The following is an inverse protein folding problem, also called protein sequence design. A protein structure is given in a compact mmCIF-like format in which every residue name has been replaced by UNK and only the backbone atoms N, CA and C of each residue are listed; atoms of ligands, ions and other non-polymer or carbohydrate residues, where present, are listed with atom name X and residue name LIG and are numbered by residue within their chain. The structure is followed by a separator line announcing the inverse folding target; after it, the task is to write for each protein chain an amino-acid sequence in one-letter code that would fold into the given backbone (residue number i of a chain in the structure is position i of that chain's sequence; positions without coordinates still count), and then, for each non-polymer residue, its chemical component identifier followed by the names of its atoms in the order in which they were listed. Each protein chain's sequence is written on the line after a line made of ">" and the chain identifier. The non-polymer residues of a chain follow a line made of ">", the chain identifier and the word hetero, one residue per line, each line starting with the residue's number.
data_IF_590630706446
#
_entry.id   IF_590630706446
#
_cell.length_a   1.000
_cell.length_b   1.000
_cell.length_c   1.000
_cell.angle_alpha   90.00
_cell.angle_beta   90.00
_cell.angle_gamma   90.00
#
_symmetry.space_group_name_H-M   'P 1'
#
loop_
_entity.id
_entity.type
_entity.pdbx_description
1 polymer ?
#
# COMPACT_ATOMS: atom_id res chain seq x y z
N UNK A 1 11.70 -6.97 5.57
CA UNK A 1 10.03 -7.16 5.29
C UNK A 1 9.55 -7.43 4.05
N UNK A 2 8.86 -8.71 3.61
CA UNK A 2 7.64 -8.52 2.27
C UNK A 2 6.34 -8.58 2.94
N UNK A 3 6.02 -8.46 1.35
CA UNK A 3 4.73 -8.48 1.55
C UNK A 3 4.31 -9.81 0.80
N UNK A 4 3.23 -10.39 0.90
CA UNK A 4 2.86 -11.95 0.56
C UNK A 4 1.76 -12.76 1.23
N UNK A 5 2.49 -14.09 1.03
CA UNK A 5 1.86 -15.19 1.49
C UNK A 5 3.07 -16.43 2.25
N UNK A 6 2.31 -17.15 3.86
CA UNK A 6 2.75 -17.71 4.35
C UNK A 6 2.66 -18.81 3.83
N UNK A 7 3.07 -20.33 4.05
CA UNK A 7 3.06 -21.66 3.75
C UNK A 7 3.64 -22.58 4.34
N UNK A 8 2.96 -23.12 4.59
CA UNK A 8 4.05 -24.14 5.80
C UNK A 8 3.51 -25.51 5.68
N UNK A 9 3.93 -26.67 5.01
CA UNK A 9 3.39 -28.15 5.43
C UNK A 9 3.47 -28.42 6.98
N UNK A 10 2.31 -29.03 7.37
CA UNK A 10 1.56 -29.42 8.67
C UNK A 10 2.18 -30.65 9.03
N UNK A 11 2.49 -30.79 10.22
CA UNK A 11 3.49 -32.18 10.58
C UNK A 11 1.47 -32.97 10.76
N UNK A 12 1.13 -33.85 11.08
CA UNK A 12 0.47 -34.96 11.43
C UNK A 12 -0.06 -34.41 12.81
N UNK A 13 -1.25 -33.61 12.55
CA UNK A 13 -1.87 -32.91 13.85
C UNK A 13 -3.55 -33.81 14.14
N UNK A 14 -4.01 -34.01 15.28
CA UNK A 14 -5.71 -34.59 15.30
C UNK A 14 -6.43 -33.26 14.60
N UNK A 15 -7.66 -33.88 14.34
CA UNK A 15 -8.59 -33.21 14.06
C UNK A 15 -8.80 -31.92 14.40
N UNK A 16 -9.25 -30.68 14.59
CA UNK A 16 -9.56 -29.70 15.27
C UNK A 16 -8.43 -29.40 15.53
N UNK A 17 -7.19 -29.48 15.92
CA UNK A 17 -6.36 -29.04 16.09
C UNK A 17 -5.65 -27.58 15.58
N UNK A 18 -5.63 -26.53 16.36
CA UNK A 18 -5.47 -25.19 16.00
C UNK A 18 -4.50 -24.57 16.36
N UNK A 19 -3.43 -24.23 14.78
CA UNK A 19 -2.01 -23.80 15.20
C UNK A 19 -2.41 -22.35 14.58
N UNK A 20 -1.56 -21.30 15.53
CA UNK A 20 -2.00 -20.22 15.37
C UNK A 20 -0.95 -19.34 14.49
N UNK A 21 -0.30 -18.77 13.49
CA UNK A 21 0.54 -17.56 12.84
C UNK A 21 0.33 -16.49 12.75
N UNK A 22 0.92 -15.99 13.56
CA UNK A 22 1.06 -14.31 14.25
C UNK A 22 2.38 -13.83 13.28
N UNK A 23 1.92 -11.98 12.64
CA UNK A 23 2.88 -11.70 11.49
C UNK A 23 3.80 -10.55 12.19
N UNK A 24 4.72 -10.35 11.96
CA UNK A 24 5.45 -8.95 12.51
C UNK A 24 6.73 -8.88 11.62
N UNK A 25 6.70 -7.12 11.31
CA UNK A 25 7.79 -6.27 10.44
C UNK A 25 9.22 -5.95 11.35
N UNK A 26 8.83 -6.11 12.78
CA UNK A 26 9.57 -5.71 13.76
C UNK A 26 9.79 -7.09 14.88
N UNK A 27 10.80 -6.49 15.83
CA UNK A 27 11.13 -6.76 17.12
C UNK A 27 11.07 -5.95 17.86
N UNK A 28 11.12 -6.27 19.49
CA UNK A 28 10.86 -5.03 20.32
C UNK A 28 12.31 -5.11 20.77
N UNK A 29 13.08 -3.87 21.34
CA UNK A 29 14.72 -3.36 21.89
C UNK A 29 14.98 -4.46 22.15
N UNK A 30 14.30 -5.34 23.28
CA UNK A 30 14.47 -6.92 23.88
C UNK A 30 14.74 -7.85 23.00
N UNK A 31 14.69 -7.92 21.50
CA UNK A 31 14.16 -8.90 20.74
C UNK A 31 13.25 -9.78 20.23
N UNK A 32 11.92 -9.37 21.31
CA UNK A 32 10.93 -10.63 21.38
C UNK A 32 9.74 -10.04 20.55
N UNK A 33 9.10 -11.14 19.95
CA UNK A 33 8.32 -10.69 19.06
C UNK A 33 7.13 -9.68 19.76
N UNK A 34 7.00 -8.55 18.17
CA UNK A 34 6.27 -7.40 18.33
C UNK A 34 4.93 -7.98 18.12
N UNK A 35 4.03 -7.70 18.34
CA UNK A 35 2.89 -8.86 18.13
C UNK A 35 1.69 -7.32 17.57
N UNK A 36 1.72 -6.91 16.48
CA UNK A 36 0.86 -6.15 15.64
C UNK A 36 -1.14 -6.41 15.01
N UNK A 37 -0.88 -7.41 15.68
CA UNK A 37 -2.43 -8.02 15.72
C UNK A 37 -2.51 -9.04 14.45
N UNK A 38 -1.56 -9.01 13.62
CA UNK A 38 -2.16 -9.51 12.17
C UNK A 38 -1.72 -11.09 12.63
N UNK A 39 -3.20 -11.93 12.48
CA UNK A 39 -2.44 -13.66 12.80
C UNK A 39 -3.52 -14.37 11.86
N UNK A 40 -3.23 -15.74 11.20
CA UNK A 40 -4.26 -16.51 11.21
C UNK A 40 -4.17 -18.13 12.09
N UNK A 41 -5.45 -18.45 11.85
CA UNK A 41 -5.35 -19.82 12.88
C UNK A 41 -6.09 -20.59 11.11
N UNK A 42 -5.10 -21.80 11.53
CA UNK A 42 -5.30 -23.29 11.02
C UNK A 42 -5.83 -24.31 11.58
N UNK A 43 -6.89 -24.54 10.94
CA UNK A 43 -7.77 -25.83 11.71
C UNK A 43 -6.92 -27.02 11.17
N UNK A 44 -6.49 -28.23 11.79
CA UNK A 44 -6.15 -29.20 11.42
C UNK A 44 -7.61 -30.14 11.09
N UNK A 45 -7.11 -31.36 9.45
CA UNK A 45 -8.47 -32.26 9.48
C UNK A 45 -8.23 -33.27 9.63
N UNK A 46 -7.16 -33.63 10.23
CA UNK A 46 -6.37 -35.12 10.86
C UNK A 46 -6.19 -35.73 9.92
N UNK A 47 -5.59 -35.22 8.73
CA UNK A 47 -5.17 -35.94 7.79
C UNK A 47 -3.66 -35.95 6.99
N UNK A 48 -2.64 -36.89 6.93
CA UNK A 48 -1.00 -36.66 6.68
C UNK A 48 -1.33 -35.78 5.40
N UNK A 49 -0.44 -34.55 5.15
CA UNK A 49 0.19 -33.94 3.85
C UNK A 49 -0.79 -32.95 4.10
N UNK A 50 -1.46 -32.31 5.15
CA UNK A 50 -1.92 -31.09 5.11
C UNK A 50 -0.96 -29.79 4.68
N UNK A 51 -1.51 -29.24 4.96
CA UNK A 51 -0.80 -27.61 4.40
C UNK A 51 -1.65 -26.38 4.66
N UNK A 52 -0.89 -25.27 5.23
CA UNK A 52 -1.48 -23.80 5.50
C UNK A 52 -0.86 -23.12 4.03
N UNK A 53 -1.61 -22.29 3.46
CA UNK A 53 -0.85 -21.21 2.74
C UNK A 53 -2.39 -20.30 2.70
N UNK A 54 -1.98 -18.65 2.73
CA UNK A 54 -3.20 -17.47 3.40
C UNK A 54 -3.95 -17.84 1.42
N UNK A 55 -4.74 -17.20 1.48
CA UNK A 55 -5.85 -17.61 -0.24
C UNK A 55 -6.49 -15.84 -0.54
N UNK A 56 -6.60 -15.26 0.06
CA UNK A 56 -7.87 -14.41 0.26
C UNK A 56 -7.05 -13.02 0.86
N UNK A 57 -6.29 -13.13 2.06
CA UNK A 57 -5.74 -12.12 3.03
C UNK A 57 -3.79 -12.33 2.58
N UNK A 58 -3.20 -11.55 2.69
CA UNK A 58 -1.79 -11.31 3.05
C UNK A 58 -1.29 -10.16 3.99
N UNK A 59 -0.32 -10.76 4.49
CA UNK A 59 0.48 -10.37 5.29
C UNK A 59 1.85 -9.38 4.29
N UNK A 60 1.93 -8.19 5.45
CA UNK A 60 3.48 -7.82 5.67
C UNK A 60 4.55 -8.26 6.70
N UNK A 61 5.31 -9.12 6.81
CA UNK A 61 6.29 -9.34 7.53
C UNK A 61 8.02 -9.43 7.62
N UNK A 62 8.55 -9.58 8.64
CA UNK A 62 10.14 -10.08 8.58
C UNK A 62 9.90 -11.40 9.76
N UNK A 63 8.82 -11.40 10.52
CA UNK A 63 9.11 -12.74 11.32
C UNK A 63 7.46 -13.43 11.45
N UNK A 64 7.63 -14.52 11.75
CA UNK A 64 6.09 -15.23 11.60
C UNK A 64 5.87 -16.09 13.02
N UNK A 65 5.25 -15.85 13.70
CA UNK A 65 5.70 -16.79 15.08
C UNK A 65 4.28 -17.24 15.25
N UNK A 66 4.82 -19.40 15.40
CA UNK A 66 3.67 -20.08 15.29
C UNK A 66 3.54 -20.45 16.69
N UNK A 67 2.48 -20.71 16.97
CA UNK A 67 2.36 -21.15 18.28
C UNK A 67 1.42 -23.16 18.11
N UNK A 68 1.49 -23.80 19.31
CA UNK A 68 0.69 -24.84 18.89
C UNK A 68 1.03 -26.31 18.23
N UNK A 69 2.14 -26.09 17.71
CA UNK A 69 2.79 -26.81 17.43
C UNK A 69 3.47 -28.35 18.58
N UNK A 70 3.31 -29.82 18.04
CA UNK A 70 4.09 -29.90 18.90
C UNK A 70 5.07 -30.33 18.66
N UNK A 71 5.98 -30.09 17.84
CA UNK A 71 7.10 -29.45 17.46
C UNK A 71 7.83 -28.76 16.68
N UNK A 72 9.29 -27.98 16.52
CA UNK A 72 9.55 -26.94 16.14
C UNK A 72 9.48 -27.57 14.05
N UNK A 73 8.60 -26.90 13.78
CA UNK A 73 9.01 -27.16 11.83
C UNK A 73 10.20 -27.27 11.11
N UNK A 74 10.58 -28.12 10.52
CA UNK A 74 11.75 -28.15 9.43
C UNK A 74 11.68 -27.25 8.31
N UNK A 75 12.62 -26.38 8.55
CA UNK A 75 12.98 -25.11 7.34
C UNK A 75 12.07 -25.00 6.38
N UNK A 76 12.63 -26.75 5.48
CA UNK A 76 12.31 -27.10 4.19
C UNK A 76 10.47 -27.16 4.20
N UNK A 77 9.50 -27.20 5.35
CA UNK A 77 8.40 -26.98 4.99
C UNK A 77 7.62 -25.26 5.05
N UNK A 78 8.56 -24.71 5.17
CA UNK A 78 7.48 -23.15 5.25
C UNK A 78 8.50 -22.38 4.09
N UNK A 79 7.46 -21.87 3.38
CA UNK A 79 7.84 -21.13 2.25
C UNK A 79 6.87 -19.80 2.54
N UNK A 80 7.93 -18.64 2.28
CA UNK A 80 6.99 -17.22 2.30
C UNK A 80 7.37 -17.17 0.65
N UNK A 81 5.92 -16.21 0.25
CA UNK A 81 5.33 -16.23 -1.26
C UNK A 81 5.43 -14.63 -1.56
N UNK A 82 6.30 -14.07 -2.18
CA UNK A 82 6.14 -12.22 -1.93
C UNK A 82 4.92 -12.32 -3.36
N UNK A 83 3.99 -11.46 -2.72
CA UNK A 83 2.75 -11.06 -3.81
C UNK A 83 3.25 -9.35 -4.34
N UNK A 84 2.79 -9.05 -5.43
CA UNK A 84 3.21 -7.94 -5.92
C UNK A 84 2.75 -7.92 -7.76
N UNK A 85 2.44 -6.75 -8.08
CA UNK A 85 1.93 -6.53 -9.56
C UNK A 85 3.03 -7.23 -10.18
N UNK A 86 2.74 -7.61 -11.24
CA UNK A 86 3.79 -8.76 -12.21
C UNK A 86 4.15 -7.18 -13.10
N UNK A 87 4.42 -6.32 -12.97
CA UNK A 87 4.60 -5.12 -13.61
C UNK A 87 6.06 -5.21 -14.43
N UNK A 88 6.48 -5.42 -16.18
CA UNK A 88 7.63 -5.06 -16.86
C UNK A 88 8.35 -3.99 -16.09
N UNK A 89 9.44 -4.47 -15.65
CA UNK A 89 10.29 -3.08 -15.48
C UNK A 89 10.78 -2.59 -16.84
N UNK A 90 10.52 -1.23 -16.67
CA UNK A 90 10.72 -0.48 -17.85
C UNK A 90 12.47 0.48 -17.35
N UNK A 91 13.19 0.67 -16.76
CA UNK A 91 14.32 1.58 -16.38
C UNK A 91 15.29 0.20 -15.41
N UNK A 92 16.66 0.30 -15.64
CA UNK A 92 17.16 0.19 -15.14
C UNK A 92 18.58 0.87 -14.78
N UNK A 93 19.40 0.73 -13.18
CA UNK A 93 20.21 1.44 -12.65
C UNK A 93 21.67 1.10 -12.61
N UNK A 94 22.69 1.76 -12.85
CA UNK A 94 23.67 0.89 -12.54
C UNK A 94 24.83 2.47 -12.58
N UNK A 95 25.59 2.38 -11.58
CA UNK A 95 26.45 3.59 -11.64
C UNK A 95 27.85 2.74 -10.55
N UNK A 96 29.14 3.26 -10.64
CA UNK A 96 30.44 3.25 -10.05
C UNK A 96 30.17 3.45 -8.36
N UNK A 97 29.08 4.05 -7.57
CA UNK A 97 29.17 3.73 -5.86
C UNK A 97 28.21 2.66 -5.89
N UNK A 98 28.65 2.39 -5.09
CA UNK A 98 27.76 1.01 -4.64
C UNK A 98 26.54 1.10 -3.72
N UNK A 99 26.46 2.14 -2.71
CA UNK A 99 25.48 2.42 -2.10
C UNK A 99 24.19 3.47 -2.95
N UNK A 100 24.46 4.07 -3.73
CA UNK A 100 23.65 4.65 -4.70
C UNK A 100 22.70 3.57 -5.38
N UNK A 101 23.83 2.36 -5.76
CA UNK A 101 22.75 0.85 -6.67
C UNK A 101 22.42 0.53 -5.34
N UNK A 102 22.67 -0.01 -4.08
CA UNK A 102 21.84 -0.60 -3.05
C UNK A 102 20.69 0.64 -2.68
N UNK A 103 20.52 1.92 -2.95
CA UNK A 103 19.57 2.83 -2.46
C UNK A 103 18.57 2.51 -3.29
N UNK A 104 18.90 2.34 -5.15
CA UNK A 104 17.91 2.36 -6.26
C UNK A 104 17.52 0.44 -5.91
N UNK A 105 18.08 -0.53 -5.51
CA UNK A 105 17.64 -1.81 -5.53
C UNK A 105 16.81 -2.10 -4.52
N UNK A 106 16.76 -1.09 -3.30
CA UNK A 106 15.98 -0.96 -1.90
C UNK A 106 14.82 -0.20 -2.25
N UNK A 107 14.69 0.88 -3.30
CA UNK A 107 13.63 1.36 -3.87
C UNK A 107 12.59 0.38 -4.75
N UNK A 108 13.40 -0.28 -5.53
CA UNK A 108 12.84 -1.35 -6.17
C UNK A 108 12.09 -2.21 -5.43
N UNK A 109 12.65 -2.79 -4.58
CA UNK A 109 11.80 -3.84 -3.70
C UNK A 109 10.77 -3.10 -2.81
N UNK A 110 10.98 -2.11 -1.97
CA UNK A 110 9.78 -1.23 -1.61
C UNK A 110 8.38 -1.22 -2.51
N UNK A 111 9.30 -0.94 -3.61
CA UNK A 111 7.91 -0.72 -4.85
C UNK A 111 6.87 -1.63 -4.96
N UNK A 112 7.54 -2.95 -5.01
CA UNK A 112 7.10 -4.69 -5.32
C UNK A 112 6.36 -4.79 -3.57
N UNK A 113 6.83 -4.23 -2.98
CA UNK A 113 6.02 -4.47 -1.51
C UNK A 113 5.17 -3.77 -1.17
N UNK A 114 4.71 -2.65 -1.71
CA UNK A 114 3.11 -1.45 -1.66
C UNK A 114 2.60 -1.82 -2.77
N UNK A 115 2.66 -2.27 -3.78
CA UNK A 115 1.82 -2.17 -5.26
C UNK A 115 1.31 -3.53 -5.90
N UNK A 116 0.13 -3.68 -5.47
CA UNK A 116 -0.19 -4.92 -5.56
C UNK A 116 -1.98 -4.81 -5.40
N UNK A 117 -3.24 -5.25 -6.25
CA UNK A 117 -4.19 -5.02 -5.98
C UNK A 117 -4.69 -3.74 -6.43
N UNK A 118 -3.82 -3.50 -7.91
CA UNK A 118 -4.25 -2.34 -8.87
C UNK A 118 -4.45 -1.09 -7.90
N UNK A 119 -3.43 -0.92 -7.00
CA UNK A 119 -2.76 1.04 -6.47
C UNK A 119 -1.50 0.47 -5.35
N UNK A 120 -1.55 1.46 -4.92
CA UNK A 120 -0.22 1.49 -4.21
C UNK A 120 -0.11 1.93 -2.60
N UNK A 121 -0.03 0.69 -1.39
CA UNK A 121 -0.59 1.31 -0.18
C UNK A 121 0.68 1.85 0.02
N UNK A 122 0.14 2.63 1.39
CA UNK A 122 1.30 3.24 2.48
C UNK A 122 1.70 2.06 3.11
N UNK A 123 1.16 1.23 3.95
CA UNK A 123 1.66 0.59 5.08
C UNK A 123 1.54 -1.04 4.44
N UNK A 124 1.82 -1.94 4.47
CA UNK A 124 0.99 -3.11 3.70
C UNK A 124 0.89 -4.26 5.18
N UNK A 125 1.14 -3.74 6.00
CA UNK A 125 1.60 -4.55 7.73
C UNK A 125 -0.12 -3.88 8.61
N UNK A 126 -0.16 -2.58 8.37
CA UNK A 126 -1.68 -1.91 9.47
C UNK A 126 -2.67 -1.68 7.66
N UNK A 127 -2.30 -0.78 7.97
CA UNK A 127 -4.26 0.40 7.32
C UNK A 127 -4.09 -0.08 5.81
N UNK A 128 -3.22 -0.35 4.55
CA UNK A 128 -3.27 -1.15 3.41
C UNK A 128 -4.24 -0.28 2.56
N UNK A 129 -4.09 0.99 2.45
CA UNK A 129 -4.65 2.31 2.29
C UNK A 129 -3.82 2.91 1.15
N UNK A 130 -4.27 3.09 -0.42
CA UNK A 130 -4.40 3.97 -1.06
C UNK A 130 -3.91 5.32 -0.93
N UNK A 131 -3.45 5.92 -0.28
CA UNK A 131 -3.51 7.19 0.06
C UNK A 131 -2.70 8.12 -1.13
N UNK A 132 -3.59 9.26 -1.54
CA UNK A 132 -2.66 10.23 -2.14
C UNK A 132 -1.48 10.66 -1.90
N UNK A 133 -1.09 11.21 -0.72
CA UNK A 133 0.15 11.61 -0.19
C UNK A 133 1.08 11.03 -0.96
N UNK A 134 1.00 9.41 -0.07
CA UNK A 134 2.18 8.65 -0.45
C UNK A 134 1.71 8.06 -2.58
N UNK A 135 1.00 8.41 -2.82
CA UNK A 135 0.81 7.66 -4.36
C UNK A 135 1.78 9.39 -5.20
N UNK A 136 1.18 10.84 -4.57
CA UNK A 136 2.13 11.77 -5.15
C UNK A 136 3.92 11.35 -5.03
N UNK A 137 4.07 11.32 -4.10
CA UNK A 137 5.62 11.25 -3.53
C UNK A 137 6.44 10.05 -4.51
N UNK A 138 5.73 8.97 -4.80
CA UNK A 138 6.02 7.61 -5.25
C UNK A 138 5.86 7.49 -7.05
N UNK A 139 5.15 8.33 -7.17
CA UNK A 139 4.48 8.28 -8.68
C UNK A 139 5.28 8.50 -10.00
N UNK A 140 6.42 9.17 -9.70
CA UNK A 140 7.26 9.12 -10.71
C UNK A 140 8.08 8.34 -10.18
N UNK A 141 8.87 8.11 -9.29
CA UNK A 141 9.74 6.69 -9.52
C UNK A 141 9.17 5.28 -9.67
N UNK A 142 7.99 5.12 -9.78
CA UNK A 142 7.17 4.22 -9.83
C UNK A 142 6.87 3.78 -11.47
N UNK A 143 6.58 4.90 -12.31
CA UNK A 143 5.89 4.92 -13.51
C UNK A 143 7.63 4.93 -14.55
N UNK A 144 9.01 5.70 -13.74
CA UNK A 144 10.31 5.33 -13.94
C UNK A 144 10.37 4.05 -14.19
N UNK A 145 10.00 3.46 -13.02
CA UNK A 145 10.96 2.21 -13.26
C UNK A 145 9.67 1.14 -13.57
N UNK A 146 8.75 1.29 -13.84
CA UNK A 146 7.86 -0.04 -14.26
C UNK A 146 6.72 0.46 -15.37
N UNK A 147 6.27 -0.23 -16.13
CA UNK A 147 5.03 0.20 -16.79
C UNK A 147 3.61 -0.22 -16.03
N UNK A 148 2.99 0.89 -15.24
CA UNK A 148 2.22 0.75 -14.01
C UNK A 148 0.97 1.90 -15.22
N UNK A 149 0.85 1.98 -16.31
CA UNK A 149 0.06 2.98 -16.71
C UNK A 149 -1.55 1.91 -16.30
N UNK A 150 -1.88 0.78 -16.39
CA UNK A 150 -3.32 0.10 -16.35
C UNK A 150 -3.13 0.22 -14.38
N UNK A 151 -2.44 0.49 -13.73
CA UNK A 151 -2.83 0.46 -12.28
C UNK A 151 -3.26 2.13 -12.32
N UNK A 152 -2.55 3.08 -12.59
CA UNK A 152 -2.81 4.51 -12.29
C UNK A 152 -4.09 4.71 -12.93
N UNK A 153 -4.60 3.83 -13.76
CA UNK A 153 -6.48 4.09 -14.75
C UNK A 153 -6.64 3.80 -13.50
N UNK A 154 -6.53 2.43 -13.28
CA UNK A 154 -7.68 1.81 -12.48
C UNK A 154 -7.92 2.75 -10.80
N UNK A 155 -6.64 3.07 -10.63
CA UNK A 155 -6.39 3.78 -9.40
C UNK A 155 -7.29 5.30 -9.43
N UNK A 156 -7.13 6.22 -10.29
CA UNK A 156 -7.48 7.02 -10.44
C UNK A 156 -9.08 7.23 -10.83
N UNK A 157 -9.28 6.17 -11.73
CA UNK A 157 -11.05 5.25 -11.51
C UNK A 157 -11.55 5.78 -10.28
N UNK A 158 -10.84 4.70 -9.43
CA UNK A 158 -11.61 4.30 -7.73
C UNK A 158 -11.41 5.82 -7.04
N UNK A 159 -10.02 7.19 -7.10
CA UNK A 159 -10.25 8.05 -6.72
C UNK A 159 -11.82 9.04 -7.71
N UNK A 160 -11.85 9.22 -8.69
CA UNK A 160 -12.47 9.79 -9.46
C UNK A 160 -14.40 8.97 -8.92
N UNK A 161 -14.12 7.89 -8.23
CA UNK A 161 -15.86 6.91 -8.27
C UNK A 161 -15.97 7.43 -6.69
N UNK A 162 -14.77 7.53 -6.11
CA UNK A 162 -15.58 8.04 -4.45
C UNK A 162 -15.52 9.53 -3.86
N UNK A 163 -15.51 10.32 -5.45
CA UNK A 163 -15.58 11.88 -4.87
C UNK A 163 -16.71 11.89 -4.62
N UNK A 164 -17.04 12.61 -3.51
CA UNK A 164 -18.32 12.89 -2.78
C UNK A 164 -18.76 14.54 -3.51
N UNK A 165 -20.46 14.76 -3.34
CA UNK A 165 -21.37 15.36 -3.57
C UNK A 165 -20.38 16.93 -3.32
N UNK A 166 -19.92 17.91 -4.47
CA UNK A 166 -19.72 19.19 -3.96
C UNK A 166 -18.27 19.27 -4.13
N UNK A 167 -17.31 17.75 -4.78
CA UNK A 167 -16.06 17.42 -5.18
C UNK A 167 -15.37 17.64 -4.36
N UNK A 168 -15.87 17.26 -2.92
CA UNK A 168 -14.78 16.99 -1.57
C UNK A 168 -14.10 15.31 -2.17
N UNK A 169 -12.82 15.02 -1.57
CA UNK A 169 -12.33 13.74 -1.62
C UNK A 169 -11.55 13.15 -0.21
N UNK A 170 -11.99 11.89 0.24
CA UNK A 170 -10.96 11.86 1.15
C UNK A 170 -9.41 11.85 0.88
N UNK A 171 -8.95 11.43 1.92
CA UNK A 171 -7.15 11.22 1.72
C UNK A 171 -6.96 9.66 1.15
N UNK A 172 -7.40 9.02 0.65
CA UNK A 172 -7.35 7.71 0.20
C UNK A 172 -8.70 7.36 -0.91
N UNK A 173 -7.78 6.58 -1.52
CA UNK A 173 -8.61 5.73 -2.97
C UNK A 173 -8.51 4.60 -3.63
N UNK A 174 -8.95 3.37 -2.98
CA UNK A 174 -10.62 3.52 -2.93
C UNK A 174 -10.83 3.70 -1.36
N UNK A 175 -11.91 4.81 -0.85
CA UNK A 175 -12.27 5.33 0.55
C UNK A 175 -12.95 4.33 1.41
N UNK A 176 -12.43 3.59 2.23
CA UNK A 176 -12.91 2.67 3.42
C UNK A 176 -13.89 3.37 4.31
N UNK A 177 -14.05 4.70 3.99
CA UNK A 177 -14.95 5.46 5.15
C UNK A 177 -13.71 7.08 5.66
N UNK A 178 -12.59 6.99 5.40
CA UNK A 178 -11.51 7.39 5.68
C UNK A 178 -11.93 9.21 5.41
N UNK A 179 -11.90 9.97 6.52
CA UNK A 179 -11.94 11.61 6.47
C UNK A 179 -11.55 12.67 4.76
N UNK A 180 -11.48 13.69 4.72
CA UNK A 180 -11.35 14.65 3.72
C UNK A 180 -9.85 14.78 4.05
N UNK A 181 -8.74 14.68 3.49
CA UNK A 181 -7.43 14.96 3.14
C UNK A 181 -7.03 16.21 2.76
N UNK A 182 -5.90 17.08 2.97
CA UNK A 182 -5.43 18.26 2.61
C UNK A 182 -4.88 18.24 1.25
N UNK A 183 -4.78 19.55 0.64
CA UNK A 183 -4.43 19.72 -0.71
C UNK A 183 -4.04 18.50 -1.50
N UNK A 184 -2.66 18.26 -0.53
CA UNK A 184 -1.60 17.44 -1.36
C UNK A 184 -1.66 15.85 -1.31
N UNK A 185 -2.81 15.64 -0.77
CA UNK A 185 -3.63 13.86 -0.85
C UNK A 185 -4.48 14.07 -1.85
N UNK A 186 -5.37 14.55 -1.54
CA UNK A 186 -6.77 14.94 -2.27
C UNK A 186 -6.27 15.36 -3.91
N UNK A 187 -4.79 16.06 -4.08
CA UNK A 187 -4.73 16.74 -5.23
C UNK A 187 -4.05 15.35 -6.33
N UNK A 188 -4.08 13.97 -5.91
CA UNK A 188 -3.86 13.01 -6.42
C UNK A 188 -4.62 12.72 -7.84
N UNK A 189 -5.86 13.43 -7.82
CA UNK A 189 -6.62 13.16 -8.84
C UNK A 189 -5.90 14.04 -9.51
N UNK A 190 -5.14 14.95 -9.85
CA UNK A 190 -5.11 15.98 -10.75
C UNK A 190 -3.12 15.51 -11.42
N UNK A 191 -2.58 15.06 -10.05
CA UNK A 191 -1.07 14.75 -10.27
C UNK A 191 -1.03 13.65 -11.05
N UNK A 192 -1.36 12.64 -10.61
CA UNK A 192 -1.34 11.06 -11.13
C UNK A 192 -1.36 11.38 -12.58
N UNK A 193 -2.80 11.65 -13.16
CA UNK A 193 -3.10 11.73 -14.78
C UNK A 193 -2.16 12.85 -15.59
N UNK A 194 -1.99 13.85 -15.07
CA UNK A 194 -0.49 14.55 -15.76
C UNK A 194 1.08 13.44 -15.38
N UNK A 195 1.18 13.21 -14.58
CA UNK A 195 2.23 12.07 -14.53
C UNK A 195 2.22 11.01 -15.82
N UNK A 196 1.22 10.47 -15.67
CA UNK A 196 0.79 9.73 -16.29
C UNK A 196 0.66 10.04 -17.79
N UNK A 197 0.19 11.33 -18.17
CA UNK A 197 0.00 11.91 -19.43
C UNK A 197 1.91 12.16 -20.01
N UNK A 198 2.52 12.86 -19.08
CA UNK A 198 4.26 12.94 -19.49
C UNK A 198 4.96 11.77 -19.74
N UNK A 199 4.77 10.74 -18.85
CA UNK A 199 5.34 9.91 -19.05
C UNK A 199 5.31 8.72 -19.95
N UNK A 200 3.48 8.63 -20.51
CA UNK A 200 3.35 7.84 -21.35
C UNK A 200 2.73 8.26 -22.55
N UNK A 201 2.99 9.56 -22.84
CA UNK A 201 1.83 10.21 -23.69
C UNK A 201 0.77 9.97 -23.59
N UNK A 202 0.03 9.37 -23.00
CA UNK A 202 -1.69 9.25 -22.88
C UNK A 202 -2.52 9.98 -22.09
N UNK A 203 -3.58 10.95 -23.23
CA UNK A 203 -4.06 11.66 -22.59
C UNK A 203 -5.31 11.28 -21.94
N UNK A 204 -5.56 9.92 -21.77
CA UNK A 204 -7.25 9.13 -21.60
C UNK A 204 -7.76 9.70 -20.56
N UNK A 205 -6.46 9.93 -19.21
CA UNK A 205 -6.82 9.72 -17.74
C UNK A 205 -7.39 11.63 -18.09
N UNK A 206 -6.48 12.24 -18.23
CA UNK A 206 -7.04 13.48 -18.10
C UNK A 206 -8.10 14.05 -18.93
N UNK A 207 -8.65 14.04 -19.68
CA UNK A 207 -9.60 13.45 -20.96
C UNK A 207 -10.73 13.15 -19.58
N UNK A 208 -10.28 11.96 -19.59
CA UNK A 208 -11.62 11.25 -18.30
C UNK A 208 -12.23 11.93 -17.33
N UNK A 209 -11.45 12.78 -17.17
CA UNK A 209 -11.22 13.34 -15.11
C UNK A 209 -11.25 14.87 -14.80
N UNK A 210 -11.28 15.39 -16.27
CA UNK A 210 -11.00 16.87 -16.18
C UNK A 210 -11.94 17.55 -15.65
N UNK A 211 -13.00 17.20 -16.26
CA UNK A 211 -14.43 17.52 -15.37
C UNK A 211 -14.67 17.42 -13.60
N UNK A 212 -14.05 16.48 -12.85
CA UNK A 212 -13.74 15.81 -11.43
C UNK A 212 -12.52 16.61 -11.55
N UNK A 213 -11.67 17.69 -12.01
CA UNK A 213 -10.28 18.05 -11.30
C UNK A 213 -11.35 18.86 -11.06
N UNK A 214 -11.58 19.59 -11.71
CA UNK A 214 -12.54 20.95 -11.80
C UNK A 214 -13.29 21.38 -10.68
N UNK A 215 -14.51 20.06 -10.60
CA UNK A 215 -15.02 20.32 -9.07
C UNK A 215 -14.45 19.99 -8.02
N UNK A 216 -13.15 19.44 -8.36
CA UNK A 216 -12.46 19.31 -6.90
C UNK A 216 -11.34 20.68 -6.86
N UNK A 217 -10.87 20.85 -7.52
CA UNK A 217 -10.62 22.79 -7.64
C UNK A 217 -11.92 23.71 -7.26
N UNK A 218 -13.09 23.54 -7.79
CA UNK A 218 -14.54 24.45 -7.26
C UNK A 218 -14.67 24.28 -6.09
N UNK A 219 -14.62 23.04 -5.15
CA UNK A 219 -14.26 22.84 -3.62
C UNK A 219 -13.44 23.31 -2.94
N UNK A 220 -12.15 23.37 -3.39
CA UNK A 220 -10.51 23.97 -2.90
C UNK A 220 -11.06 25.39 -2.70
N UNK A 221 -11.52 26.28 -3.82
CA UNK A 221 -11.61 27.77 -3.88
C UNK A 221 -12.54 27.99 -3.20
N UNK A 222 -13.33 27.41 -2.33
CA UNK A 222 -14.78 28.01 -1.43
C UNK A 222 -13.76 28.07 0.04
N UNK A 223 -12.28 27.35 0.12
CA UNK A 223 -12.31 27.85 1.28
C UNK A 223 -10.62 28.55 1.46
N UNK A 224 -10.15 28.96 0.18
CA UNK A 224 -9.36 29.96 0.13
C UNK A 224 -9.57 31.24 0.61
N UNK A 225 -8.89 31.82 0.34
CA UNK A 225 -9.09 33.31 1.02
C UNK A 225 -7.71 33.93 0.49
N UNK A 226 -8.03 35.12 -0.13
CA UNK A 226 -7.11 35.98 -0.46
C UNK A 226 -5.45 35.52 -1.47
N UNK A 227 -6.41 34.15 -2.19
CA UNK A 227 -5.59 33.41 -3.05
C UNK A 227 -4.80 32.40 -2.15
N UNK A 228 -4.71 31.81 -0.42
CA UNK A 228 -4.14 30.98 0.03
C UNK A 228 -5.48 30.19 0.88
N UNK A 229 -5.09 28.64 1.03
CA UNK A 229 -5.92 27.84 1.49
C UNK A 229 -5.03 27.68 2.94
N UNK A 230 -5.54 28.60 3.76
CA UNK A 230 -5.23 28.43 5.25
C UNK A 230 -5.74 27.64 6.61
N UNK A 231 -7.27 26.72 6.40
CA UNK A 231 -7.58 25.52 6.95
C UNK A 231 -8.74 24.94 5.99
N UNK A 232 -8.25 23.70 6.17
CA UNK A 232 -8.95 22.23 5.65
C UNK A 232 -10.48 21.95 6.03
N UNK A 233 -11.22 22.37 5.80
CA UNK A 233 -13.01 22.24 6.26
C UNK A 233 -13.47 20.72 6.66
N UNK A 234 -12.78 19.43 6.15
CA UNK A 234 -12.80 18.23 7.22
C UNK A 234 -13.07 18.34 8.21
N UNK A 235 -13.77 18.21 9.27
CA UNK A 235 -14.02 18.18 10.50
C UNK A 235 -13.04 17.61 11.68
N UNK A 236 -12.84 16.42 11.13
CA UNK A 236 -11.42 15.71 11.54
C UNK A 236 -9.65 16.23 11.42
N UNK A 237 -9.77 16.63 10.43
CA UNK A 237 -8.43 17.56 10.04
C UNK A 237 -8.38 18.86 9.99
N UNK A 238 -9.47 19.59 10.32
CA UNK A 238 -9.98 20.94 10.03
C UNK A 238 -8.52 21.78 10.07
N UNK A 239 -8.01 21.77 10.93
CA UNK A 239 -6.45 22.65 10.89
C UNK A 239 -4.76 21.94 10.62
N UNK A 240 -5.14 20.91 10.08
CA UNK A 240 -4.31 19.42 9.32
C UNK A 240 -4.36 19.37 8.55
N UNK A 241 -3.57 19.73 7.33
CA UNK A 241 -3.30 18.85 5.69
C UNK A 241 -2.77 17.90 5.59
N UNK A 242 -2.30 17.05 6.62
CA UNK A 242 -1.98 15.50 6.49
C UNK A 242 -0.42 15.97 5.90
N UNK A 243 0.29 16.74 6.66
CA UNK A 243 1.88 17.47 6.21
C UNK A 243 2.95 15.84 6.41
N UNK A 244 3.79 15.76 5.98
CA UNK A 244 4.68 14.75 6.79
C UNK A 244 4.79 14.56 8.33
N UNK A 245 4.46 13.54 9.09
CA UNK A 245 4.55 12.93 10.40
C UNK A 245 5.22 13.55 11.07
N UNK A 246 6.38 13.95 10.29
CA UNK A 246 7.54 14.69 10.81
C UNK A 246 8.16 15.52 10.72
N UNK A 247 7.46 16.42 10.24
CA UNK A 247 7.47 18.02 10.16
C UNK A 247 7.14 18.71 11.22
N UNK A 248 8.44 19.34 11.97
CA UNK A 248 8.24 19.88 13.53
C UNK A 248 7.32 21.28 13.09
N UNK A 249 6.56 20.95 14.64
CA UNK A 249 5.51 21.60 14.45
C UNK A 249 5.87 23.12 14.88
#
# INVERSE_FOLDING_TARGET
>A
IQTGWFEMKMPMLSAGHEVTMEYSDNLTKEGEFDKQGESDVYIAGGRRGEYFRNKFNHHAYRYVRISNLPARPKTEWIKSLQIYGDYRQTATFECSDADLNAIHNMIQYTMKCLTFSGYMVDCPHLERAGYGGDGNSSTMSLQTMYDVAPTFTNWIQTWGDSMREGGSLAHVGPNPGAGGGGPYWCGFIVQAPWRTYVNYNDPRLIKNYYPKMKEWFSYVDKYTVDGLLKRWPDTQYRDWFLGDWLAPI
#
